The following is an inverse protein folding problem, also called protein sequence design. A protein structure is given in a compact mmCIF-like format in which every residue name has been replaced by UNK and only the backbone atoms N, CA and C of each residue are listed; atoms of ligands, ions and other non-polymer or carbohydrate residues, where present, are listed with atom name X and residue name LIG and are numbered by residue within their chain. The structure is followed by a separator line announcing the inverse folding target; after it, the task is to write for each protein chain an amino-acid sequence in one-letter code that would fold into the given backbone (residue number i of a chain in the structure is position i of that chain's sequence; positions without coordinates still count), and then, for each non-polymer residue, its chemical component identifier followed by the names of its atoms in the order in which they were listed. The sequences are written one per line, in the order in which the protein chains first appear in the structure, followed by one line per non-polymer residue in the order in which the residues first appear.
data_IF_211991709517
#
_entry.id   IF_211991709517
#
_cell.length_a   1.000
_cell.length_b   1.000
_cell.length_c   1.000
_cell.angle_alpha   90.00
_cell.angle_beta   90.00
_cell.angle_gamma   90.00
#
_symmetry.space_group_name_H-M   'P 1'
#
loop_
_entity.id
_entity.type
_entity.pdbx_description
1 polymer ?
#
# COMPACT_ATOMS: atom_id res chain seq x y z
N UNK A 1 -31.46 1.67 -32.09
CA UNK A 1 -32.01 2.50 -31.08
C UNK A 1 -32.31 1.67 -29.36
N UNK A 2 -33.00 0.43 -29.67
CA UNK A 2 -32.49 -0.71 -28.70
C UNK A 2 -31.66 -1.09 -28.67
N UNK A 3 -30.50 -1.34 -29.30
CA UNK A 3 -29.35 -1.57 -28.74
C UNK A 3 -28.55 -0.72 -28.14
N UNK A 4 -28.20 0.28 -28.46
CA UNK A 4 -27.54 1.43 -27.73
C UNK A 4 -27.77 1.97 -26.49
N UNK A 5 -29.32 1.54 -26.56
CA UNK A 5 -30.08 1.78 -25.18
C UNK A 5 -29.75 1.28 -23.92
N UNK A 6 -29.74 -0.24 -24.82
CA UNK A 6 -28.99 -1.60 -23.77
C UNK A 6 -27.30 -1.41 -23.13
N UNK A 7 -26.79 -1.11 -24.57
CA UNK A 7 -25.27 -1.31 -23.91
C UNK A 7 -24.83 0.48 -22.85
N UNK A 8 -25.50 1.21 -23.20
CA UNK A 8 -25.75 2.45 -22.41
C UNK A 8 -26.26 2.02 -20.88
N UNK A 9 -26.85 1.57 -20.64
CA UNK A 9 -27.43 1.46 -19.29
C UNK A 9 -26.39 -0.21 -18.62
N UNK A 10 -25.84 -0.65 -19.47
CA UNK A 10 -24.77 -1.57 -18.66
C UNK A 10 -23.46 -0.76 -18.52
N UNK A 11 -22.83 -0.29 -19.44
CA UNK A 11 -22.03 0.98 -19.22
C UNK A 11 -22.06 2.00 -17.84
N UNK A 12 -23.27 2.07 -17.58
CA UNK A 12 -23.59 2.88 -16.68
C UNK A 12 -23.71 2.31 -15.29
N UNK A 13 -24.32 1.17 -15.46
CA UNK A 13 -24.60 0.12 -14.35
C UNK A 13 -23.38 -0.01 -14.07
N UNK A 14 -21.91 -0.55 -14.83
CA UNK A 14 -21.22 -1.03 -14.31
C UNK A 14 -19.76 -0.10 -14.08
N UNK A 15 -20.33 1.22 -14.27
CA UNK A 15 -19.38 2.59 -13.87
C UNK A 15 -20.12 3.05 -12.55
N UNK A 16 -21.21 2.55 -12.12
CA UNK A 16 -21.47 3.10 -10.78
C UNK A 16 -21.30 1.89 -9.82
N UNK A 17 -21.23 1.01 -10.31
CA UNK A 17 -20.16 -0.47 -9.20
C UNK A 17 -19.32 -0.27 -9.18
N UNK A 18 -18.42 0.35 -10.39
CA UNK A 18 -16.74 0.56 -10.18
C UNK A 18 -16.72 2.08 -8.97
N UNK A 19 -17.34 2.84 -9.48
CA UNK A 19 -17.75 3.75 -8.50
C UNK A 19 -17.86 3.89 -7.21
N UNK A 20 -18.48 3.11 -6.74
CA UNK A 20 -19.16 3.05 -5.31
C UNK A 20 -17.64 2.04 -4.40
N UNK A 21 -17.65 0.69 -5.33
CA UNK A 21 -16.05 -0.08 -5.06
C UNK A 21 -14.99 0.82 -4.98
N UNK A 22 -14.80 1.41 -5.55
CA UNK A 22 -13.20 2.69 -5.24
C UNK A 22 -13.26 3.48 -4.00
N UNK A 23 -14.76 3.73 -3.96
CA UNK A 23 -14.82 4.84 -2.76
C UNK A 23 -15.30 3.94 -1.54
N UNK A 24 -15.63 2.79 -0.85
CA UNK A 24 -15.79 2.03 0.04
C UNK A 24 -14.14 1.74 -0.05
N UNK A 25 -13.57 1.00 -0.89
CA UNK A 25 -12.39 0.64 -0.03
C UNK A 25 -11.14 2.12 -0.01
N UNK A 26 -11.46 3.64 -0.46
CA UNK A 26 -10.84 4.38 0.15
C UNK A 26 -11.13 4.75 1.20
N UNK A 27 -12.72 4.82 1.80
CA UNK A 27 -13.10 4.67 3.64
C UNK A 27 -12.88 3.83 4.29
N UNK A 28 -12.63 2.55 3.72
CA UNK A 28 -11.98 1.44 4.65
C UNK A 28 -10.30 2.02 4.70
N UNK A 29 -9.39 1.72 3.83
CA UNK A 29 -8.15 2.05 3.77
C UNK A 29 -7.69 3.75 4.49
N UNK A 30 -8.78 4.32 4.75
CA UNK A 30 -8.30 5.88 5.66
C UNK A 30 -8.37 5.57 7.05
N UNK A 31 -9.62 4.43 7.32
CA UNK A 31 -9.57 3.96 8.56
C UNK A 31 -9.03 2.99 9.24
N UNK A 32 -8.30 2.20 8.32
CA UNK A 32 -7.22 1.60 8.65
C UNK A 32 -5.97 2.05 8.98
N UNK A 33 -5.65 3.36 8.36
CA UNK A 33 -4.66 4.34 8.42
C UNK A 33 -5.13 5.27 9.52
N UNK A 34 -5.99 5.05 10.17
CA UNK A 34 -6.32 5.96 11.61
C UNK A 34 -5.95 5.08 12.77
N UNK A 35 -6.38 4.00 12.29
CA UNK A 35 -6.10 2.85 13.24
C UNK A 35 -4.90 2.90 13.39
N UNK A 36 -3.87 2.35 12.33
CA UNK A 36 -2.32 2.40 12.59
C UNK A 36 -1.61 3.55 13.33
N UNK A 37 -2.33 4.99 13.11
CA UNK A 37 -1.38 6.12 13.64
C UNK A 37 -1.96 6.37 15.11
N UNK A 38 -2.97 5.71 15.47
CA UNK A 38 -4.17 5.50 16.64
C UNK A 38 -3.46 4.64 17.75
N UNK A 39 -2.44 3.53 16.95
CA UNK A 39 -2.02 2.73 17.75
C UNK A 39 -0.21 2.75 17.98
N UNK A 40 0.07 3.55 17.09
CA UNK A 40 1.46 3.53 17.23
C UNK A 40 1.18 5.26 18.55
N UNK A 41 0.33 5.87 18.64
CA UNK A 41 0.60 6.77 19.67
C UNK A 41 0.15 5.85 20.96
N UNK A 42 -0.70 5.31 21.16
CA UNK A 42 -0.75 4.29 22.15
C UNK A 42 0.46 3.50 22.68
N UNK A 43 1.06 2.72 22.02
CA UNK A 43 1.63 1.57 22.24
C UNK A 43 3.31 1.92 22.65
N UNK A 44 3.32 3.34 21.70
CA UNK A 44 4.55 4.01 22.10
C UNK A 44 4.94 5.30 23.25
N UNK A 45 3.71 5.20 23.97
CA UNK A 45 3.30 6.21 24.26
C UNK A 45 3.85 7.76 23.97
N UNK A 46 3.62 8.45 23.21
CA UNK A 46 3.93 9.30 22.24
C UNK A 46 3.56 10.48 22.67
N UNK A 47 3.93 11.60 22.90
CA UNK A 47 3.43 12.44 23.54
C UNK A 47 2.61 13.57 22.18
N UNK A 48 2.00 14.67 22.81
CA UNK A 48 1.28 15.18 21.43
C UNK A 48 2.05 15.81 20.07
N UNK A 49 3.25 16.49 21.08
CA UNK A 49 4.09 16.95 19.79
C UNK A 49 4.65 15.73 18.85
N UNK A 50 5.41 14.94 19.19
CA UNK A 50 5.72 13.27 18.54
C UNK A 50 4.30 13.14 17.95
N UNK A 51 3.49 12.80 18.48
CA UNK A 51 2.48 12.02 17.22
C UNK A 51 1.76 13.24 16.20
N UNK A 52 1.83 14.29 16.60
CA UNK A 52 2.13 15.19 15.78
C UNK A 52 2.93 15.64 14.65
N UNK A 53 3.75 15.41 15.01
CA UNK A 53 5.28 15.55 14.03
C UNK A 53 5.21 14.26 13.08
N UNK A 54 4.95 13.19 13.50
CA UNK A 54 4.96 11.52 12.58
C UNK A 54 3.94 11.71 12.03
N UNK A 55 2.45 11.86 12.34
CA UNK A 55 1.70 12.16 11.41
C UNK A 55 1.68 13.22 9.94
N UNK A 56 1.97 14.05 10.51
CA UNK A 56 2.64 14.58 9.29
C UNK A 56 3.72 14.43 8.18
N UNK A 57 4.42 13.71 8.87
CA UNK A 57 5.37 13.30 8.20
C UNK A 57 5.11 11.49 7.39
N UNK A 58 3.89 10.80 8.03
CA UNK A 58 3.15 10.21 7.77
C UNK A 58 1.87 10.14 5.61
N UNK A 59 1.48 11.85 6.41
CA UNK A 59 0.79 12.06 5.89
C UNK A 59 1.41 12.32 4.54
N UNK A 60 2.75 13.17 4.26
CA UNK A 60 3.62 13.63 3.49
C UNK A 60 4.13 12.56 2.51
N UNK A 61 4.41 11.40 3.13
CA UNK A 61 4.75 9.80 3.27
C UNK A 61 4.09 9.09 1.76
N UNK A 62 2.38 9.51 2.21
CA UNK A 62 1.12 8.86 1.83
C UNK A 62 1.31 8.57 0.38
N UNK A 63 1.35 9.70 -0.07
CA UNK A 63 1.08 9.88 -1.87
C UNK A 63 2.44 9.12 -2.40
N UNK A 64 3.60 8.75 -1.81
CA UNK A 64 5.03 8.20 -2.38
C UNK A 64 4.70 6.97 -2.14
N UNK A 65 3.63 6.08 -0.75
CA UNK A 65 3.63 4.61 -0.59
C UNK A 65 2.63 4.61 -1.97
N UNK A 66 1.57 5.21 -2.32
CA UNK A 66 0.80 4.62 -2.81
C UNK A 66 1.00 4.41 -4.73
N UNK A 67 1.99 5.66 -5.18
CA UNK A 67 2.51 5.32 -6.30
C UNK A 67 3.68 3.84 -6.32
N UNK A 68 4.26 4.11 -5.19
CA UNK A 68 5.12 3.12 -5.41
C UNK A 68 4.50 1.33 -5.74
N UNK A 69 3.63 1.14 -4.91
CA UNK A 69 2.25 0.10 -4.73
C UNK A 69 1.41 0.14 -6.29
N UNK A 70 1.07 0.96 -6.88
CA UNK A 70 0.37 0.94 -7.71
C UNK A 70 1.73 0.57 -9.43
N UNK A 71 2.59 1.07 -9.38
CA UNK A 71 3.84 0.67 -10.08
C UNK A 71 4.26 -0.91 -10.30
N UNK A 72 4.35 -1.32 -8.65
CA UNK A 72 4.70 -2.65 -8.70
C UNK A 72 3.09 -3.67 -9.08
N UNK A 73 2.37 -2.98 -8.74
CA UNK A 73 1.00 -3.72 -9.44
C UNK A 73 1.07 -3.71 -11.12
N UNK A 74 1.46 -2.47 -11.42
CA UNK A 74 1.34 -2.63 -13.00
C UNK A 74 2.15 -3.38 -13.46
N UNK A 75 3.29 -3.77 -13.24
CA UNK A 75 4.42 -4.21 -13.61
C UNK A 75 4.07 -5.64 -13.53
N UNK A 76 3.57 -6.52 -11.92
CA UNK A 76 3.28 -7.54 -12.18
C UNK A 76 1.82 -7.67 -12.80
N UNK A 77 0.86 -6.77 -13.51
CA UNK A 77 -0.08 -7.32 -14.63
C UNK A 77 0.53 -7.36 -15.79
N UNK A 78 1.62 -6.73 -16.07
CA UNK A 78 1.73 -6.84 -17.45
C UNK A 78 2.54 -7.93 -17.48
N UNK A 79 4.15 -8.12 -16.22
CA UNK A 79 4.64 -9.63 -16.17
C UNK A 79 3.52 -10.85 -16.03
N UNK A 80 2.15 -10.65 -15.69
CA UNK A 80 1.44 -11.99 -15.96
C UNK A 80 0.64 -12.07 -17.51
N UNK A 81 0.65 -10.92 -17.70
CA UNK A 81 0.02 -11.32 -19.11
C UNK A 81 1.25 -11.41 -20.52
N UNK A 82 2.52 -10.96 -20.21
CA UNK A 82 3.39 -11.56 -20.82
C UNK A 82 3.70 -13.14 -20.74
N UNK A 83 3.57 -13.41 -19.55
CA UNK A 83 3.44 -14.99 -19.29
C UNK A 83 2.41 -16.34 -20.00
N UNK A 84 1.09 -15.29 -19.21
CA UNK A 84 0.19 -15.93 -20.22
C UNK A 84 0.31 -15.59 -21.75
N UNK A 85 0.58 -14.99 -21.98
CA UNK A 85 0.71 -14.88 -23.70
C UNK A 85 1.95 -15.87 -24.29
N UNK A 86 2.59 -16.69 -23.28
CA UNK A 86 3.89 -17.38 -23.63
C UNK A 86 4.88 -16.59 -24.19
N UNK A 87 5.07 -14.97 -23.85
CA UNK A 87 6.37 -14.28 -24.28
C UNK A 87 7.79 -15.04 -24.32
N UNK A 88 8.52 -15.01 -24.91
CA UNK A 88 9.96 -15.21 -25.13
C UNK A 88 10.82 -14.99 -24.01
N UNK A 89 11.57 -15.92 -23.98
CA UNK A 89 12.31 -15.81 -22.13
C UNK A 89 13.22 -14.78 -21.89
N UNK A 90 13.28 -13.73 -22.94
CA UNK A 90 14.44 -12.49 -22.81
C UNK A 90 13.64 -11.49 -22.08
N UNK A 91 11.96 -11.35 -22.37
CA UNK A 91 11.19 -10.65 -22.82
C UNK A 91 10.61 -10.70 -21.14
N UNK A 92 10.23 -11.77 -21.03
CA UNK A 92 10.03 -12.38 -19.66
C UNK A 92 11.17 -12.30 -18.12
N UNK A 93 12.01 -11.96 -18.44
CA UNK A 93 13.25 -11.75 -18.12
C UNK A 93 13.28 -10.65 -17.32
N UNK A 94 13.18 -9.81 -18.29
CA UNK A 94 13.08 -8.09 -18.57
C UNK A 94 11.91 -7.75 -17.37
N UNK A 95 10.61 -8.42 -17.44
CA UNK A 95 9.43 -8.08 -16.86
C UNK A 95 9.69 -8.39 -15.11
N UNK A 96 10.35 -9.60 -14.85
CA UNK A 96 10.62 -9.87 -14.23
C UNK A 96 11.57 -9.02 -12.83
N UNK A 97 12.82 -8.71 -13.51
CA UNK A 97 13.38 -8.26 -13.07
C UNK A 97 12.83 -6.47 -12.78
N UNK A 98 12.30 -6.01 -13.82
CA UNK A 98 11.16 -4.29 -13.37
C UNK A 98 10.53 -4.49 -12.39
N UNK A 99 9.93 -5.45 -12.13
CA UNK A 99 8.98 -5.79 -10.75
C UNK A 99 10.12 -6.02 -9.62
N UNK A 100 11.26 -6.67 -9.59
CA UNK A 100 12.29 -6.61 -8.55
C UNK A 100 12.71 -5.75 -8.10
N UNK A 101 12.93 -4.37 -9.10
CA UNK A 101 13.75 -3.04 -9.33
C UNK A 101 12.37 -2.42 -7.99
N UNK A 102 11.01 -2.37 -9.06
CA UNK A 102 10.12 -1.51 -8.16
C UNK A 102 9.99 -1.92 -7.20
N UNK A 103 10.35 -3.28 -6.52
CA UNK A 103 9.69 -3.61 -5.17
C UNK A 103 11.09 -3.30 -4.35
N UNK A 104 12.30 -3.20 -4.88
CA UNK A 104 13.38 -2.79 -3.67
C UNK A 104 13.34 -1.06 -3.69
N UNK A 105 13.04 -0.81 -4.47
CA UNK A 105 12.80 1.12 -4.64
C UNK A 105 11.56 1.30 -3.38
N UNK A 106 10.50 0.48 -3.69
CA UNK A 106 9.34 0.57 -2.11
C UNK A 106 9.87 -0.26 -0.90
N UNK A 107 10.26 -0.84 -0.64
CA UNK A 107 11.54 -1.22 0.19
C UNK A 107 12.40 -0.30 1.16
N UNK A 108 12.78 -0.16 -0.35
CA UNK A 108 13.66 1.07 0.20
C UNK A 108 13.60 2.77 0.82
N UNK A 109 12.33 3.07 0.22
CA UNK A 109 11.62 4.49 0.68
C UNK A 109 10.87 4.08 1.61
N UNK A 110 10.17 3.03 2.36
CA UNK A 110 9.26 2.97 3.35
C UNK A 110 10.25 2.50 4.28
N UNK A 111 11.54 2.05 4.38
CA UNK A 111 12.26 1.53 5.41
C UNK A 111 13.13 3.03 6.01
N UNK A 112 13.21 3.71 4.81
CA UNK A 112 13.86 5.15 5.45
C UNK A 112 12.34 6.21 5.71
N UNK A 113 11.44 5.49 5.63
CA UNK A 113 10.00 6.48 6.58
C UNK A 113 9.83 5.91 7.66
N UNK A 114 9.84 4.94 8.06
CA UNK A 114 9.87 4.22 9.54
C UNK A 114 10.93 4.65 10.24
N UNK A 115 12.22 4.77 9.68
CA UNK A 115 13.36 5.64 10.36
C UNK A 115 13.35 6.68 10.73
N UNK A 116 12.50 7.46 9.76
CA UNK A 116 12.54 8.97 10.34
C UNK A 116 10.93 8.90 11.35
N UNK A 117 10.24 8.32 11.33
CA UNK A 117 9.38 8.24 12.40
C UNK A 117 10.07 7.49 13.86
N UNK A 118 10.81 7.00 13.82
CA UNK A 118 11.52 5.88 14.54
C UNK A 118 12.64 7.36 15.82
N UNK A 119 12.91 8.27 14.65
CA UNK A 119 13.44 9.38 15.25
C UNK A 119 12.84 10.42 15.67
N UNK A 120 11.77 10.26 15.52
CA UNK A 120 10.73 11.29 16.52
C UNK A 120 10.30 10.55 17.79
N UNK A 121 10.70 9.92 18.10
CA UNK A 121 9.94 8.53 19.07
C UNK A 121 11.52 9.24 20.40
N UNK A 122 11.50 8.20 21.30
CA UNK A 122 11.98 8.26 22.63
C UNK A 122 13.39 7.17 22.10
N UNK A 123 14.65 7.76 22.15
CA UNK A 123 15.77 5.80 22.04
C UNK A 123 14.66 4.95 22.06
N UNK A 124 14.04 4.48 23.21
CA UNK A 124 13.89 3.08 23.99
C UNK A 124 12.80 2.52 22.26
N UNK A 125 11.58 3.75 22.71
CA UNK A 125 10.88 3.35 21.44
C UNK A 125 10.59 3.30 20.56
N UNK A 126 11.83 4.11 19.70
CA UNK A 126 12.04 3.86 18.38
C UNK A 126 12.51 3.06 17.99
N UNK A 127 14.16 2.30 18.88
CA UNK A 127 14.27 0.86 18.59
C UNK A 127 13.06 -0.12 18.24
N UNK A 128 12.50 -0.18 19.39
CA UNK A 128 10.96 -1.23 19.86
C UNK A 128 9.83 -1.11 18.46
N UNK A 129 10.06 -0.04 18.01
CA UNK A 129 9.31 0.53 16.72
C UNK A 129 9.72 -0.22 15.74
N UNK A 130 11.29 -0.26 15.37
CA UNK A 130 12.04 -0.50 14.25
C UNK A 130 12.40 -1.61 14.37
N UNK A 131 12.28 -2.87 15.62
CA UNK A 131 12.27 -4.21 15.16
C UNK A 131 11.14 -4.54 15.08
N UNK A 132 9.68 -4.27 15.42
CA UNK A 132 8.62 -4.82 14.97
C UNK A 132 8.27 -4.10 13.38
N UNK A 133 8.39 -2.86 12.99
CA UNK A 133 7.97 -2.80 11.63
C UNK A 133 8.95 -2.97 10.59
N UNK A 134 10.27 -3.12 10.44
CA UNK A 134 11.06 -3.07 9.61
C UNK A 134 11.23 -4.82 9.03
N UNK A 135 10.94 -5.97 9.95
CA UNK A 135 10.86 -7.44 9.85
C UNK A 135 9.69 -7.78 8.51
N UNK A 136 8.49 -6.75 8.79
CA UNK A 136 6.93 -6.69 8.43
C UNK A 136 7.28 -6.02 6.63
N UNK A 137 8.57 -4.91 6.78
CA UNK A 137 8.60 -4.26 5.33
C UNK A 137 8.65 -5.33 4.51
N UNK A 138 9.98 -5.98 4.75
CA UNK A 138 10.79 -7.37 3.74
C UNK A 138 10.11 -8.25 3.83
N UNK A 139 8.81 -8.60 4.34
CA UNK A 139 8.05 -9.40 3.52
C UNK A 139 6.33 -8.67 3.03
N UNK A 140 6.45 -7.66 2.85
CA UNK A 140 5.41 -7.00 2.02
C UNK A 140 4.80 -7.75 1.03
N UNK A 141 3.84 -8.23 0.90
CA UNK A 141 3.49 -8.83 -0.47
C UNK A 141 2.12 -7.55 -1.14
N UNK A 142 2.93 -7.43 -2.43
CA UNK A 142 2.86 -6.04 -3.24
C UNK A 142 1.66 -6.87 -4.42
N UNK A 143 1.60 -8.47 -4.36
CA UNK A 143 0.21 -8.85 -5.26
C UNK A 143 -1.26 -8.98 -5.23
N UNK A 144 -1.68 -8.10 -4.12
CA UNK A 144 -3.39 -8.03 -3.70
C UNK A 144 -3.07 -6.83 -3.46
N UNK A 145 -4.38 -5.68 -3.42
CA UNK A 145 -4.90 -4.42 -2.59
C UNK A 145 -4.74 -4.62 -0.75
N UNK A 146 -4.00 -4.11 0.02
CA UNK A 146 -3.96 -4.84 1.06
C UNK A 146 -5.33 -5.50 1.56
N UNK A 147 -5.41 -6.74 2.09
CA UNK A 147 -6.49 -7.62 2.59
C UNK A 147 -6.76 -6.82 3.72
N UNK A 148 -7.79 -6.27 3.66
CA UNK A 148 -8.58 -4.94 4.66
C UNK A 148 -8.91 -5.86 6.07
N UNK A 149 -8.17 -6.97 6.77
CA UNK A 149 -8.04 -7.50 7.21
C UNK A 149 -6.88 -6.97 8.65
N UNK A 150 -6.69 -6.04 8.63
CA UNK A 150 -5.77 -5.34 9.91
C UNK A 150 -6.73 -5.25 11.52
N UNK A 151 -7.38 -6.61 11.39
CA UNK A 151 -8.47 -6.17 12.55
C UNK A 151 -9.06 -7.58 13.19
N UNK A 152 -8.37 -9.34 12.90
CA UNK A 152 -8.75 -10.04 13.46
C UNK A 152 -7.79 -10.61 14.21
N UNK A 153 -7.34 -10.37 15.17
CA UNK A 153 -6.74 -10.94 16.62
C UNK A 153 -5.99 -12.07 16.23
N UNK A 154 -5.11 -12.72 17.61
CA UNK A 154 -5.66 -13.09 18.96
C UNK A 154 -4.17 -13.13 19.27
N UNK A 155 -4.14 -12.59 20.74
CA UNK A 155 -3.16 -13.02 22.24
C UNK A 155 -2.13 -13.11 22.01
#
# INVERSE_FOLDING_TARGET
MITLAVVAAISALAGLVSFRASQDAEVAAALAKQDALAWLRTDFQLSDEQFKAIKQLHESYSAVCAEHCEAIQDATRERNALRAKQADAATLAAADRRVTELTQTCETAIARHVRQCAALMSPEAGERYLALVLPRIARFDHQAPPDVAVGHRHH
#
